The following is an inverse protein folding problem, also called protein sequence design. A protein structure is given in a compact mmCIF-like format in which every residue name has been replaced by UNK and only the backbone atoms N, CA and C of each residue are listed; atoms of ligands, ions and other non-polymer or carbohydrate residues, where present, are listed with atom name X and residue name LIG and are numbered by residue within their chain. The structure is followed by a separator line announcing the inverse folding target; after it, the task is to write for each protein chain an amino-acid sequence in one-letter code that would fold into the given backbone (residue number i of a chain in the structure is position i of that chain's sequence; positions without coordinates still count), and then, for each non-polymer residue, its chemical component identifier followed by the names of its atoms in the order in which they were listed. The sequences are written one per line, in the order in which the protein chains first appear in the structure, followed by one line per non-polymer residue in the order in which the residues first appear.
data_IF_465666865438
#
_entry.id   IF_465666865438
#
_cell.length_a   1.000
_cell.length_b   1.000
_cell.length_c   1.000
_cell.angle_alpha   90.00
_cell.angle_beta   90.00
_cell.angle_gamma   90.00
#
_symmetry.space_group_name_H-M   'P 1'
#
loop_
_entity.id
_entity.type
_entity.pdbx_description
1 polymer ?
#
# COMPACT_ATOMS: atom_id res chain seq x y z
N UNK A 1 67.01 -33.39 -47.99
CA UNK A 1 66.14 -32.48 -46.62
C UNK A 1 65.96 -31.04 -47.48
N UNK A 2 64.20 -30.74 -47.05
CA UNK A 2 64.09 -29.70 -47.68
C UNK A 2 64.37 -28.66 -46.38
N UNK A 3 64.78 -27.66 -46.69
CA UNK A 3 65.20 -26.37 -46.05
C UNK A 3 64.10 -25.15 -46.05
N UNK A 4 63.15 -25.55 -45.05
CA UNK A 4 62.18 -24.17 -44.92
C UNK A 4 62.75 -23.27 -45.05
N UNK A 5 62.45 -22.07 -45.70
CA UNK A 5 62.81 -20.86 -46.09
C UNK A 5 62.70 -19.97 -44.45
N UNK A 6 63.59 -19.18 -44.27
CA UNK A 6 63.25 -18.26 -42.78
C UNK A 6 62.23 -17.31 -43.50
N UNK A 7 61.76 -16.65 -44.70
CA UNK A 7 61.05 -16.03 -45.08
C UNK A 7 59.70 -16.43 -45.03
N UNK A 8 58.96 -17.88 -44.71
CA UNK A 8 57.90 -18.74 -44.74
C UNK A 8 57.57 -18.71 -43.30
N UNK A 9 58.46 -19.04 -42.12
CA UNK A 9 58.12 -18.88 -40.74
C UNK A 9 57.85 -17.36 -40.40
N UNK A 10 58.63 -16.40 -40.83
CA UNK A 10 57.92 -14.67 -40.84
C UNK A 10 57.01 -14.31 -40.85
N UNK A 11 56.48 -14.55 -42.18
CA UNK A 11 55.04 -14.71 -42.64
C UNK A 11 54.08 -15.32 -41.57
N UNK A 12 54.07 -16.47 -41.13
CA UNK A 12 53.55 -17.34 -40.23
C UNK A 12 53.42 -16.47 -39.11
N UNK A 13 54.51 -16.10 -38.33
CA UNK A 13 54.62 -15.16 -37.16
C UNK A 13 54.10 -13.95 -37.21
N UNK A 14 53.87 -12.96 -38.14
CA UNK A 14 53.12 -11.68 -38.58
C UNK A 14 51.43 -12.41 -39.23
N UNK A 15 51.32 -13.06 -39.42
CA UNK A 15 49.75 -13.02 -39.48
C UNK A 15 49.29 -13.77 -38.28
N UNK A 16 50.24 -14.52 -37.15
CA UNK A 16 49.31 -14.91 -35.66
C UNK A 16 49.74 -13.73 -35.11
N UNK A 17 50.61 -12.87 -34.97
CA UNK A 17 50.91 -11.67 -34.03
C UNK A 17 48.99 -10.83 -34.83
N UNK A 18 48.70 -10.82 -35.88
CA UNK A 18 47.71 -9.30 -36.54
C UNK A 18 46.67 -10.01 -35.86
N UNK A 19 46.44 -11.34 -36.26
CA UNK A 19 44.99 -12.12 -35.54
C UNK A 19 44.58 -12.23 -34.18
N UNK A 20 45.52 -12.23 -33.35
CA UNK A 20 45.49 -12.06 -32.38
C UNK A 20 45.41 -10.63 -31.58
N UNK A 21 46.00 -9.77 -32.00
CA UNK A 21 45.63 -8.13 -31.85
C UNK A 21 44.41 -7.85 -32.26
N UNK A 22 43.98 -8.50 -33.25
CA UNK A 22 42.05 -8.19 -33.74
C UNK A 22 41.75 -9.04 -32.99
N UNK A 23 41.85 -9.85 -32.69
CA UNK A 23 40.74 -10.86 -31.49
C UNK A 23 40.67 -9.95 -29.89
N UNK A 24 41.52 -9.64 -29.54
CA UNK A 24 42.13 -8.45 -28.08
C UNK A 24 41.08 -7.28 -28.66
N UNK A 25 41.41 -6.14 -30.13
CA UNK A 25 40.79 -5.55 -29.48
C UNK A 25 39.15 -5.70 -30.15
N UNK A 26 38.44 -6.75 -30.83
CA UNK A 26 36.99 -6.98 -30.61
C UNK A 26 37.07 -7.34 -29.57
N UNK A 27 37.46 -8.06 -28.52
CA UNK A 27 36.87 -8.02 -27.29
C UNK A 27 36.80 -7.09 -26.41
N UNK A 28 37.97 -6.16 -26.49
CA UNK A 28 37.76 -4.65 -25.57
C UNK A 28 36.55 -4.07 -25.95
N UNK A 29 36.24 -4.07 -27.57
CA UNK A 29 34.97 -2.79 -27.86
C UNK A 29 33.46 -4.12 -27.39
N UNK A 30 33.30 -5.20 -27.29
CA UNK A 30 32.48 -5.54 -26.68
C UNK A 30 32.35 -5.22 -25.09
N UNK A 31 33.40 -5.23 -24.65
CA UNK A 31 33.36 -5.00 -22.97
C UNK A 31 32.90 -3.93 -22.74
N UNK A 32 33.11 -2.82 -23.46
CA UNK A 32 33.28 -1.55 -23.45
C UNK A 32 31.30 -1.65 -23.48
N UNK A 33 31.14 -1.91 -24.71
CA UNK A 33 29.67 -1.73 -25.27
C UNK A 33 29.06 -2.12 -24.35
N UNK A 34 29.37 -3.37 -23.60
CA UNK A 34 28.41 -4.19 -22.53
C UNK A 34 28.35 -2.96 -20.99
N UNK A 35 29.48 -2.44 -21.13
CA UNK A 35 29.39 -1.73 -19.92
C UNK A 35 27.99 -0.58 -19.71
N UNK A 36 27.99 0.13 -21.01
CA UNK A 36 27.03 1.28 -21.03
C UNK A 36 25.85 1.00 -21.51
N UNK A 37 25.67 -0.24 -21.71
CA UNK A 37 23.85 -0.45 -21.94
C UNK A 37 23.07 -0.73 -20.29
N UNK A 38 24.09 -1.19 -19.11
CA UNK A 38 23.32 -1.27 -18.02
C UNK A 38 23.20 0.03 -17.23
N UNK A 39 22.98 1.35 -17.99
CA UNK A 39 22.54 3.03 -16.87
C UNK A 39 21.54 3.45 -17.20
N UNK A 40 20.41 3.00 -18.40
CA UNK A 40 19.32 3.49 -18.66
C UNK A 40 17.79 2.52 -18.27
N UNK A 41 17.38 2.37 -17.03
CA UNK A 41 16.24 2.24 -16.91
C UNK A 41 15.66 2.33 -15.52
N UNK A 42 16.47 3.35 -14.48
CA UNK A 42 15.51 3.63 -13.20
C UNK A 42 14.40 4.40 -13.60
N UNK A 43 13.25 4.09 -13.65
CA UNK A 43 11.90 4.60 -13.54
C UNK A 43 11.99 4.15 -11.71
N UNK A 44 11.79 5.35 -11.59
CA UNK A 44 11.48 5.66 -9.65
C UNK A 44 10.02 5.64 -10.03
N UNK A 45 9.52 4.09 -10.19
CA UNK A 45 7.77 4.33 -9.69
C UNK A 45 8.16 4.40 -8.30
N UNK A 46 7.95 5.79 -7.66
CA UNK A 46 8.01 6.16 -6.62
C UNK A 46 6.39 5.33 -6.37
N UNK A 47 6.71 4.74 -5.49
CA UNK A 47 6.06 3.68 -5.15
C UNK A 47 5.25 4.49 -3.93
N UNK A 48 3.75 5.50 -3.88
CA UNK A 48 3.64 6.23 -3.00
C UNK A 48 2.85 5.48 -1.86
N UNK A 49 3.75 5.50 -0.92
CA UNK A 49 3.13 4.79 0.26
C UNK A 49 1.82 4.19 -0.14
N UNK A 50 1.41 2.76 -0.52
CA UNK A 50 -0.15 2.48 -0.48
C UNK A 50 -0.80 3.17 0.79
N UNK A 51 -1.76 3.90 0.37
CA UNK A 51 -2.26 4.34 1.63
C UNK A 51 -3.30 3.26 2.00
N UNK A 52 -3.54 3.38 3.16
CA UNK A 52 -4.21 2.07 3.71
C UNK A 52 -5.78 2.21 4.16
N UNK A 53 -6.23 1.31 3.77
CA UNK A 53 -7.72 1.73 3.86
C UNK A 53 -8.29 2.41 4.86
N UNK A 54 -7.77 2.36 6.30
CA UNK A 54 -8.46 3.04 7.54
C UNK A 54 -7.86 4.53 7.20
N UNK A 55 -6.68 4.49 6.76
CA UNK A 55 -6.51 5.83 6.31
C UNK A 55 -7.10 6.79 5.42
N UNK A 56 -7.39 5.91 4.57
CA UNK A 56 -8.78 6.69 3.41
C UNK A 56 -9.64 6.81 4.26
N UNK A 57 -10.44 5.85 5.37
CA UNK A 57 -11.45 6.12 5.95
C UNK A 57 -11.40 7.46 6.83
N UNK A 58 -9.57 7.37 7.82
CA UNK A 58 -9.97 9.00 8.21
C UNK A 58 -9.93 10.21 7.29
N UNK A 59 -9.20 10.13 6.34
CA UNK A 59 -9.44 11.23 5.59
C UNK A 59 -10.97 11.42 5.08
N UNK A 60 -11.34 10.91 4.92
CA UNK A 60 -12.95 10.94 4.79
C UNK A 60 -14.01 11.29 5.74
N UNK A 61 -13.62 10.90 6.70
CA UNK A 61 -14.44 11.27 8.08
C UNK A 61 -14.30 12.79 8.62
N UNK A 62 -12.60 12.86 8.62
CA UNK A 62 -12.55 14.37 9.46
C UNK A 62 -11.22 15.03 8.68
N UNK A 63 -10.97 14.57 7.26
CA UNK A 63 -9.38 14.75 6.61
C UNK A 63 -8.26 14.51 7.75
N UNK A 64 -8.42 13.50 8.64
CA UNK A 64 -7.90 12.67 9.37
C UNK A 64 -7.57 13.43 10.90
N UNK A 65 -8.30 14.27 11.38
CA UNK A 65 -8.22 15.27 12.26
C UNK A 65 -8.89 14.80 13.27
N UNK A 66 -8.72 15.03 14.70
CA UNK A 66 -9.77 14.80 15.86
C UNK A 66 -10.28 16.13 16.01
N UNK A 67 -11.75 16.10 15.75
CA UNK A 67 -12.39 16.92 15.24
C UNK A 67 -13.60 17.29 16.50
N UNK A 68 -13.53 16.64 17.52
CA UNK A 68 -13.85 16.40 18.58
C UNK A 68 -15.46 15.80 18.39
N UNK A 69 -16.71 15.78 18.82
CA UNK A 69 -17.82 15.35 18.64
C UNK A 69 -18.82 16.28 17.98
N UNK A 70 -19.67 16.06 16.75
CA UNK A 70 -20.72 16.27 16.08
C UNK A 70 -22.20 15.44 15.85
N UNK A 71 -22.80 16.37 15.64
CA UNK A 71 -24.40 16.22 15.63
C UNK A 71 -24.17 15.64 14.11
N UNK A 72 -24.50 14.29 14.11
CA UNK A 72 -24.62 13.47 12.82
C UNK A 72 -25.89 12.50 12.78
N UNK A 73 -27.28 12.65 12.06
CA UNK A 73 -28.30 12.11 12.17
C UNK A 73 -28.86 11.99 13.40
N UNK A 74 -29.11 12.94 14.44
CA UNK A 74 -29.82 12.49 15.67
C UNK A 74 -28.99 11.90 16.70
N UNK A 75 -27.55 11.63 16.49
CA UNK A 75 -26.44 11.18 17.43
C UNK A 75 -25.41 11.70 17.61
N UNK A 76 -24.58 12.04 18.29
CA UNK A 76 -22.99 12.04 18.19
C UNK A 76 -22.28 11.17 17.61
N UNK A 77 -21.26 12.05 16.87
CA UNK A 77 -20.27 11.04 16.08
C UNK A 77 -18.84 11.63 16.42
N UNK A 78 -17.85 10.55 16.62
CA UNK A 78 -16.72 11.77 17.49
C UNK A 78 -15.17 11.46 16.45
N UNK A 79 -14.66 12.00 16.64
CA UNK A 79 -12.83 12.36 16.05
C UNK A 79 -12.52 11.54 14.82
N UNK A 80 -11.51 11.29 14.55
CA UNK A 80 -10.94 10.72 13.70
C UNK A 80 -11.39 9.83 12.74
N UNK A 81 -12.41 8.92 12.83
CA UNK A 81 -13.58 8.36 12.13
C UNK A 81 -14.71 8.65 12.13
N UNK A 82 -15.02 9.32 12.88
CA UNK A 82 -16.53 9.97 13.37
C UNK A 82 -17.36 8.52 13.95
N UNK A 83 -16.26 7.76 14.98
CA UNK A 83 -17.11 6.80 15.74
C UNK A 83 -18.64 7.05 16.63
N UNK A 84 -19.49 6.69 16.28
CA UNK A 84 -20.80 6.64 17.64
C UNK A 84 -20.58 5.93 18.73
N UNK A 85 -21.51 6.05 19.78
CA UNK A 85 -20.88 5.41 21.12
C UNK A 85 -21.31 3.55 20.55
N UNK A 86 -22.42 3.28 19.91
CA UNK A 86 -22.53 2.06 20.18
C UNK A 86 -21.51 1.29 19.30
N UNK A 87 -20.90 2.21 18.03
CA UNK A 87 -19.83 1.46 17.06
C UNK A 87 -18.25 1.19 18.37
N UNK A 88 -17.97 2.46 19.15
CA UNK A 88 -17.28 1.62 20.22
C UNK A 88 -17.71 0.89 21.25
N UNK A 89 -19.00 0.67 21.63
CA UNK A 89 -19.31 -0.13 22.66
C UNK A 89 -18.75 -1.35 21.79
N UNK A 90 -18.83 -1.60 20.45
CA UNK A 90 -19.05 -2.93 19.59
C UNK A 90 -17.52 -3.16 19.16
N UNK A 91 -16.71 -2.40 19.45
CA UNK A 91 -15.47 -2.24 18.89
C UNK A 91 -14.55 -2.75 20.22
N UNK A 92 -15.34 -3.15 20.88
CA UNK A 92 -14.52 -3.75 22.67
C UNK A 92 -14.03 -2.42 23.50
N UNK A 93 -14.70 -1.43 23.44
CA UNK A 93 -14.65 -0.31 24.32
C UNK A 93 -12.88 -0.15 24.28
N UNK A 94 -11.87 0.02 23.89
CA UNK A 94 -11.02 -0.17 23.67
C UNK A 94 -10.16 1.05 24.73
N UNK A 95 -9.29 0.53 25.13
CA UNK A 95 -8.77 2.18 25.74
C UNK A 95 -9.31 2.67 27.08
N UNK A 96 -10.35 1.64 27.11
CA UNK A 96 -11.66 2.03 28.56
C UNK A 96 -10.72 1.62 29.47
N UNK A 97 -10.68 2.53 30.94
CA UNK A 97 -10.28 2.19 32.52
C UNK A 97 -11.64 1.87 33.46
N UNK A 98 -11.06 0.91 34.12
CA UNK A 98 -12.08 0.13 35.08
C UNK A 98 -12.45 0.89 36.04
N UNK A 99 -13.95 1.23 35.30
CA UNK A 99 -15.02 2.24 36.13
C UNK A 99 -14.85 3.63 35.88
N UNK A 100 -14.35 3.82 34.75
CA UNK A 100 -14.34 4.96 33.65
C UNK A 100 -15.62 4.95 33.02
N UNK A 101 -16.51 6.23 33.24
CA UNK A 101 -17.70 6.60 32.14
C UNK A 101 -17.39 6.44 30.62
N UNK A 102 -18.42 5.65 30.40
CA UNK A 102 -17.92 5.01 28.63
C UNK A 102 -18.40 5.97 27.63
N UNK A 103 -19.09 7.37 28.32
CA UNK A 103 -19.32 8.79 27.12
C UNK A 103 -17.66 9.02 27.15
N UNK A 104 -17.12 9.09 28.59
CA UNK A 104 -15.20 9.94 28.27
C UNK A 104 -14.81 8.77 27.54
N UNK A 105 -14.27 7.37 27.58
CA UNK A 105 -13.61 6.47 27.19
C UNK A 105 -13.48 6.43 26.00
N UNK A 106 -14.87 6.87 25.13
CA UNK A 106 -15.22 6.63 23.57
C UNK A 106 -14.60 7.83 23.43
N UNK A 107 -15.27 9.57 24.11
CA UNK A 107 -14.94 10.84 23.01
C UNK A 107 -13.40 10.25 23.21
N UNK A 108 -12.44 9.99 24.00
CA UNK A 108 -10.79 10.29 24.33
C UNK A 108 -10.00 9.12 23.52
N UNK A 109 -11.08 7.68 23.01
CA UNK A 109 -10.41 6.98 22.49
C UNK A 109 -10.61 7.09 20.72
N UNK A 110 -12.20 8.12 20.31
CA UNK A 110 -12.13 8.47 19.24
C UNK A 110 -11.02 9.84 18.90
N UNK A 111 -11.13 10.80 19.72
CA UNK A 111 -9.78 11.20 19.65
C UNK A 111 -8.21 11.57 19.49
N UNK A 112 -8.08 10.14 20.16
CA UNK A 112 -6.65 9.59 19.60
C UNK A 112 -6.88 8.75 18.55
N UNK A 113 -5.50 8.79 17.44
CA UNK A 113 -5.68 8.11 16.46
C UNK A 113 -5.36 6.75 16.52
N UNK A 114 -4.43 5.85 17.28
CA UNK A 114 -4.02 4.70 17.37
C UNK A 114 -5.35 4.01 17.71
N UNK A 115 -6.11 4.66 19.18
CA UNK A 115 -7.18 4.27 19.60
C UNK A 115 -8.30 4.30 18.89
N UNK A 116 -8.89 4.90 17.88
CA UNK A 116 -9.72 4.84 17.15
C UNK A 116 -9.53 4.18 15.73
N UNK A 117 -8.19 3.87 14.95
CA UNK A 117 -7.60 3.34 14.49
C UNK A 117 -8.17 1.44 15.17
N UNK A 118 -7.38 1.20 15.96
CA UNK A 118 -7.87 0.01 16.59
C UNK A 118 -8.93 -0.69 17.07
N UNK A 119 -10.22 0.63 16.83
CA UNK A 119 -11.41 0.50 17.16
C UNK A 119 -12.06 0.29 15.63
N UNK A 120 -11.89 0.92 14.79
CA UNK A 120 -11.84 0.68 13.61
C UNK A 120 -11.87 -1.03 12.56
N UNK A 121 -10.23 -1.67 13.18
CA UNK A 121 -9.84 -2.42 12.78
C UNK A 121 -10.56 -3.90 13.69
N UNK A 122 -10.93 -3.81 14.96
CA UNK A 122 -11.60 -5.01 15.59
C UNK A 122 -13.19 -4.89 15.66
N UNK A 123 -13.89 -3.74 15.26
CA UNK A 123 -15.28 -3.59 14.74
C UNK A 123 -15.38 -4.05 13.53
N UNK A 124 -14.24 -4.01 12.67
CA UNK A 124 -14.22 -4.86 10.97
C UNK A 124 -13.85 -6.14 11.67
N UNK A 125 -13.15 -6.75 12.37
CA UNK A 125 -13.05 -8.04 12.83
C UNK A 125 -14.25 -8.48 13.26
N UNK A 126 -15.37 -8.01 14.30
CA UNK A 126 -16.19 -8.42 14.87
C UNK A 126 -17.56 -8.46 13.83
N UNK A 127 -17.38 -7.96 12.74
CA UNK A 127 -18.77 -8.12 11.41
C UNK A 127 -17.89 -8.08 10.14
N UNK A 128 -16.95 -8.55 10.09
CA UNK A 128 -17.00 -8.87 8.26
C UNK A 128 -17.08 -10.17 8.23
N UNK A 129 -17.23 -11.15 8.84
CA UNK A 129 -18.15 -12.46 8.88
C UNK A 129 -19.79 -12.28 8.33
N UNK A 130 -20.01 -11.34 8.35
CA UNK A 130 -21.73 -10.82 7.97
C UNK A 130 -21.94 -10.40 6.38
N UNK A 131 -20.40 -10.42 5.97
CA UNK A 131 -20.60 -9.93 4.48
C UNK A 131 -19.73 -11.04 3.93
N UNK A 132 -19.49 -12.38 4.54
CA UNK A 132 -19.39 -13.55 3.72
C UNK A 132 -20.33 -13.72 2.61
N UNK A 133 -19.69 -14.02 1.31
CA UNK A 133 -20.49 -14.24 0.25
C UNK A 133 -21.35 -13.41 -1.07
N UNK A 134 -20.25 -12.14 -0.12
CA UNK A 134 -20.85 -10.81 -1.22
C UNK A 134 -19.82 -10.93 -2.38
N UNK A 135 -18.31 -11.07 -1.88
CA UNK A 135 -17.43 -11.05 -2.90
C UNK A 135 -16.71 -9.62 -2.80
N UNK A 136 -17.00 -8.79 -1.77
CA UNK A 136 -16.01 -7.69 -1.66
C UNK A 136 -14.78 -7.81 -1.36
N UNK A 137 -14.27 -6.84 -1.34
CA UNK A 137 -12.58 -6.69 -0.86
C UNK A 137 -12.48 -6.60 1.07
N UNK A 138 -11.50 -6.85 1.67
CA UNK A 138 -11.38 -6.50 2.91
C UNK A 138 -11.71 -5.13 3.11
N UNK A 139 -11.01 -3.95 2.35
CA UNK A 139 -11.33 -3.02 2.50
C UNK A 139 -12.82 -2.31 2.06
N UNK A 140 -13.64 -3.20 0.92
CA UNK A 140 -14.92 -2.40 0.66
C UNK A 140 -15.89 -2.81 2.15
N UNK A 141 -15.21 -3.81 2.40
CA UNK A 141 -16.22 -4.34 4.05
C UNK A 141 -16.16 -3.54 4.69
N UNK A 142 -14.70 -3.21 5.02
CA UNK A 142 -14.50 -2.07 5.99
C UNK A 142 -15.15 -0.74 5.86
N UNK A 143 -14.81 -0.39 4.70
CA UNK A 143 -15.78 0.79 4.75
C UNK A 143 -16.72 1.09 4.73
N UNK A 144 -17.95 -0.08 4.06
CA UNK A 144 -19.46 -0.14 4.44
C UNK A 144 -19.73 -0.66 5.30
N UNK A 145 -18.81 -1.54 6.35
CA UNK A 145 -19.43 -1.59 8.21
C UNK A 145 -19.39 -0.58 8.74
N UNK A 146 -18.33 0.64 8.47
CA UNK A 146 -18.02 1.60 9.07
C UNK A 146 -18.69 2.86 8.73
N UNK A 147 -19.26 2.79 7.55
CA UNK A 147 -20.28 3.72 7.16
C UNK A 147 -21.88 3.39 7.42
N UNK A 148 -21.76 1.90 7.06
CA UNK A 148 -23.63 1.54 7.55
C UNK A 148 -23.91 0.20 8.62
N UNK A 149 -22.84 0.21 9.38
CA UNK A 149 -23.09 -0.50 10.74
C UNK A 149 -22.91 -2.16 9.94
N UNK A 150 -23.11 -3.07 10.69
CA UNK A 150 -22.60 -4.83 10.84
C UNK A 150 -22.59 -5.29 9.69
N UNK A 151 -24.26 -4.81 8.58
CA UNK A 151 -24.51 -4.76 7.70
C UNK A 151 -24.25 -4.11 6.59
N UNK A 152 -23.70 -2.96 6.75
CA UNK A 152 -23.23 -2.18 5.89
C UNK A 152 -23.02 -2.76 4.40
N UNK A 153 -22.38 -4.03 4.28
CA UNK A 153 -21.82 -4.63 3.03
C UNK A 153 -22.95 -4.84 2.16
N UNK A 154 -24.43 -5.12 2.82
CA UNK A 154 -25.30 -5.71 2.09
C UNK A 154 -26.42 -4.32 1.45
N UNK A 155 -26.11 -3.24 2.19
CA UNK A 155 -26.81 -2.00 1.35
C UNK A 155 -26.26 -1.18 0.79
N UNK A 156 -27.29 -0.55 -0.60
CA UNK A 156 -26.73 -0.18 -1.62
C UNK A 156 -26.22 1.39 -0.91
N UNK A 157 -26.70 2.01 0.37
CA UNK A 157 -26.92 2.96 0.50
C UNK A 157 -25.03 3.60 0.77
N UNK A 158 -24.69 2.69 1.18
CA UNK A 158 -22.61 2.12 1.75
C UNK A 158 -22.18 2.70 0.26
N UNK A 159 -22.83 2.22 -0.88
CA UNK A 159 -21.69 2.18 -2.10
C UNK A 159 -21.06 3.54 -2.56
N UNK A 160 -21.79 4.68 -2.22
CA UNK A 160 -20.86 6.11 -2.55
C UNK A 160 -19.97 5.98 -1.56
N UNK A 161 -20.18 6.00 -0.21
CA UNK A 161 -18.98 5.79 0.89
C UNK A 161 -17.67 4.90 0.32
N UNK A 162 -18.32 3.49 -0.28
CA UNK A 162 -16.82 2.89 -0.22
C UNK A 162 -15.78 3.79 -1.43
N UNK A 163 -16.99 3.63 -2.81
CA UNK A 163 -16.07 4.67 -4.10
C UNK A 163 -15.13 5.64 -3.44
N UNK A 164 -15.85 6.53 -2.43
CA UNK A 164 -14.95 7.42 -2.07
C UNK A 164 -13.53 7.19 -1.53
N UNK A 165 -13.36 5.96 -0.70
CA UNK A 165 -12.42 5.54 0.11
C UNK A 165 -11.55 4.60 -1.31
N UNK A 166 -12.17 4.08 -2.06
CA UNK A 166 -11.80 3.45 -2.91
C UNK A 166 -10.59 4.28 -4.16
N UNK A 167 -11.66 5.81 -4.21
CA UNK A 167 -10.85 6.54 -4.94
C UNK A 167 -9.64 7.25 -4.55
N UNK A 168 -9.48 7.39 -3.21
CA UNK A 168 -8.64 7.80 -1.83
C UNK A 168 -7.40 6.99 -2.49
N UNK A 169 -7.68 5.54 -2.30
CA UNK A 169 -6.55 4.78 -2.44
C UNK A 169 -6.05 4.02 -3.79
N UNK A 170 -6.67 4.75 -4.78
CA UNK A 170 -6.57 4.47 -6.38
C UNK A 170 -7.17 2.89 -6.57
N UNK A 171 -7.98 2.30 -5.53
CA UNK A 171 -8.33 1.10 -5.53
C UNK A 171 -7.39 -0.29 -5.47
N UNK A 172 -6.48 0.44 -4.88
CA UNK A 172 -5.15 -0.80 -4.37
C UNK A 172 -5.09 -0.68 -2.58
N UNK A 173 -6.55 -0.61 -1.99
CA UNK A 173 -6.88 -1.04 -0.81
C UNK A 173 -8.02 -1.82 -1.21
#
# INVERSE_FOLDING_TARGET
MAVISSRVLLKEHEGNLQQTCSTMYKLAIFAALALSVSAVAIINDATMPSTTCTHCICLHESGCKAIGCNMDVGSLSCGYYQIKLPYYQDCGQIGRQKGEDINTAWKRCANDLTCSTNCVKAYYDRYAGQCTGTGQSPCEVMSRNHNGGPRGCHSSSTAGYWKAISDCCKGQC
#
